data_IF_604701520377
#
_entry.id   IF_604701520377
#
_cell.length_a   1.000
_cell.length_b   1.000
_cell.length_c   1.000
_cell.angle_alpha   90.00
_cell.angle_beta   90.00
_cell.angle_gamma   90.00
#
_symmetry.space_group_name_H-M   'P 1'
#
loop_
_entity.id
_entity.type
_entity.pdbx_description
1 polymer ?
#
# COMPACT_ATOMS: atom_id res chain seq x y z
N UNK A 1 25.73 -13.69 -5.61
CA UNK A 1 24.63 -14.23 -6.44
C UNK A 1 23.70 -13.51 -4.56
N UNK A 2 24.07 -13.26 -3.43
CA UNK A 2 22.71 -12.61 -2.46
C UNK A 2 23.01 -11.83 -2.18
N UNK A 3 24.10 -10.91 -3.02
CA UNK A 3 23.88 -9.14 -2.75
C UNK A 3 22.63 -8.68 -4.31
N UNK A 4 23.16 -9.54 -5.08
CA UNK A 4 22.18 -9.04 -6.61
C UNK A 4 20.79 -9.44 -5.73
N UNK A 5 20.30 -10.52 -5.39
CA UNK A 5 18.97 -11.01 -4.79
C UNK A 5 18.73 -9.79 -3.82
N UNK A 6 18.77 -9.51 -2.60
CA UNK A 6 18.76 -8.33 -1.98
C UNK A 6 18.60 -7.39 -2.66
N UNK A 7 19.42 -6.68 -3.53
CA UNK A 7 19.27 -5.95 -4.84
C UNK A 7 17.97 -5.40 -5.58
N UNK A 8 17.74 -6.62 -6.35
CA UNK A 8 16.43 -6.56 -6.69
C UNK A 8 15.19 -6.60 -6.17
N UNK A 9 15.68 -7.28 -4.90
CA UNK A 9 14.16 -7.08 -3.67
C UNK A 9 14.24 -5.66 -3.37
N UNK A 10 15.14 -5.10 -3.09
CA UNK A 10 14.93 -3.63 -2.43
C UNK A 10 14.77 -2.82 -3.46
N UNK A 11 15.16 -3.04 -4.59
CA UNK A 11 14.49 -1.96 -5.57
C UNK A 11 13.27 -2.37 -6.48
N UNK A 12 12.25 -3.77 -6.17
CA UNK A 12 11.10 -3.88 -6.39
C UNK A 12 10.24 -3.19 -5.30
N UNK A 13 10.91 -3.36 -3.65
CA UNK A 13 10.32 -2.93 -2.67
C UNK A 13 10.03 -1.61 -3.14
N UNK A 14 11.03 -0.68 -3.43
CA UNK A 14 11.00 1.01 -3.75
C UNK A 14 10.38 1.31 -4.82
N UNK A 15 10.29 0.48 -5.78
CA UNK A 15 9.12 0.82 -6.86
C UNK A 15 7.93 0.74 -6.29
N UNK A 16 7.66 0.23 -5.80
CA UNK A 16 6.41 -0.39 -5.02
C UNK A 16 5.42 0.41 -4.18
N UNK A 17 6.67 1.10 -2.97
CA UNK A 17 6.33 1.94 -2.08
C UNK A 17 5.61 3.34 -2.90
N UNK A 18 6.71 3.42 -3.74
CA UNK A 18 6.69 4.75 -4.98
C UNK A 18 5.18 5.05 -5.38
N UNK A 19 4.45 3.62 -6.05
CA UNK A 19 3.47 3.34 -6.62
C UNK A 19 2.39 3.19 -5.67
N UNK A 20 2.44 2.96 -4.14
CA UNK A 20 1.85 2.87 -2.99
C UNK A 20 1.50 4.85 -2.92
N UNK A 21 2.74 5.45 -2.71
CA UNK A 21 2.35 6.74 -2.58
C UNK A 21 1.30 7.50 -3.46
N UNK A 22 1.57 7.18 -4.89
CA UNK A 22 0.61 7.31 -5.47
C UNK A 22 -1.16 7.40 -5.28
N UNK A 23 -0.95 5.74 -4.89
CA UNK A 23 -2.29 5.57 -4.61
C UNK A 23 -3.00 6.15 -3.45
N UNK A 24 -2.04 6.53 -2.26
CA UNK A 24 -2.26 7.28 -0.99
C UNK A 24 -2.58 8.68 -1.27
N UNK A 25 -1.60 9.27 -1.96
CA UNK A 25 -1.37 10.66 -2.12
C UNK A 25 -2.72 11.05 -2.73
N UNK A 26 -2.90 10.61 -3.90
CA UNK A 26 -3.47 10.91 -5.45
C UNK A 26 -5.13 10.24 -5.67
N UNK A 27 -4.75 8.71 -5.30
CA UNK A 27 -6.18 8.07 -6.06
C UNK A 27 -6.89 8.38 -4.87
N UNK A 28 -6.92 8.75 -3.50
CA UNK A 28 -7.94 8.76 -2.28
C UNK A 28 -8.56 10.06 -2.45
N UNK A 29 -8.20 11.53 -3.35
CA UNK A 29 -8.63 12.49 -3.44
C UNK A 29 -9.73 12.50 -4.70
N UNK A 30 -9.60 11.60 -5.35
CA UNK A 30 -10.44 11.15 -6.68
C UNK A 30 -11.02 10.25 -6.77
N UNK A 31 -11.61 9.29 -5.76
CA UNK A 31 -12.91 8.08 -5.62
C UNK A 31 -14.02 8.89 -5.64
N UNK A 32 -14.18 9.81 -5.17
CA UNK A 32 -15.55 10.44 -5.61
C UNK A 32 -15.96 11.06 -6.62
N UNK A 33 -15.30 11.73 -7.25
CA UNK A 33 -15.05 12.33 -8.52
C UNK A 33 -15.10 10.84 -9.36
N UNK A 34 -14.37 9.61 -9.41
CA UNK A 34 -14.26 8.62 -10.30
C UNK A 34 -15.59 7.47 -10.51
N UNK A 35 -16.51 7.32 -8.96
CA UNK A 35 -17.80 7.57 -8.55
C UNK A 35 -18.63 7.63 -9.40
N UNK A 36 -18.67 8.87 -9.10
CA UNK A 36 -19.69 10.06 -10.06
C UNK A 36 -19.58 9.71 -11.71
N UNK A 37 -18.39 9.78 -12.24
CA UNK A 37 -18.06 9.85 -13.78
C UNK A 37 -18.51 8.28 -14.19
N UNK A 38 -18.33 7.28 -13.45
CA UNK A 38 -18.13 5.73 -14.05
C UNK A 38 -19.47 5.37 -13.54
N UNK A 39 -19.83 5.47 -12.16
CA UNK A 39 -21.55 5.04 -11.90
C UNK A 39 -22.50 5.63 -11.80
N UNK A 40 -22.13 7.05 -11.60
CA UNK A 40 -22.80 8.25 -11.64
C UNK A 40 -23.47 8.38 -10.13
N UNK A 41 -24.02 9.65 -10.15
CA UNK A 41 -24.10 10.56 -8.82
C UNK A 41 -24.89 10.11 -7.55
N UNK A 42 -26.11 8.64 -8.41
CA UNK A 42 -26.79 8.30 -7.12
C UNK A 42 -25.77 7.48 -5.76
N UNK A 43 -24.59 7.01 -6.64
CA UNK A 43 -23.93 6.47 -5.86
C UNK A 43 -22.64 7.11 -5.24
N UNK A 44 -22.17 8.10 -5.53
CA UNK A 44 -21.19 9.14 -5.10
C UNK A 44 -21.68 9.85 -4.17
N UNK A 45 -23.39 10.73 -4.07
CA UNK A 45 -24.03 11.10 -3.41
C UNK A 45 -24.56 10.69 -1.98
N UNK A 46 -25.05 9.49 -2.60
CA UNK A 46 -26.35 8.78 -1.45
C UNK A 46 -25.31 7.62 -0.90
N UNK A 47 -24.34 7.34 -1.16
CA UNK A 47 -23.85 5.73 -0.69
C UNK A 47 -22.07 6.24 -0.25
N UNK A 48 -22.15 4.91 0.87
CA UNK A 48 -20.38 5.26 0.91
C UNK A 48 -19.10 4.55 -0.11
N UNK A 49 -19.70 4.77 -0.76
CA UNK A 49 -18.75 3.75 -2.31
C UNK A 49 -17.35 4.92 -2.16
N UNK A 50 -17.67 6.13 -2.21
CA UNK A 50 -16.28 6.88 -2.66
C UNK A 50 -15.09 6.38 -1.49
N UNK A 51 -15.91 6.56 -0.26
CA UNK A 51 -15.20 6.45 0.89
C UNK A 51 -14.51 4.86 1.05
N UNK A 52 -15.20 3.85 1.00
CA UNK A 52 -15.10 2.55 0.94
C UNK A 52 -13.69 2.33 -0.01
N UNK A 53 -14.22 2.98 -1.55
CA UNK A 53 -12.69 3.04 -2.45
C UNK A 53 -11.81 3.43 -2.18
N UNK A 54 -11.93 4.94 -1.41
CA UNK A 54 -10.38 5.18 -0.72
C UNK A 54 -9.90 4.52 -0.07
N UNK A 55 -10.42 3.57 1.40
CA UNK A 55 -9.94 2.81 2.01
C UNK A 55 -9.18 1.95 1.20
N UNK A 56 -9.89 1.15 -0.12
CA UNK A 56 -9.33 0.50 -1.11
C UNK A 56 -8.23 1.37 -1.75
N UNK A 57 -8.33 2.07 -1.80
CA UNK A 57 -6.45 2.74 -2.28
C UNK A 57 -5.16 2.82 -1.21
N UNK A 58 -5.98 2.69 -0.23
CA UNK A 58 -4.77 2.32 1.07
C UNK A 58 -4.31 1.06 1.52
N UNK A 59 -5.12 0.23 0.90
CA UNK A 59 -4.97 -1.48 1.00
C UNK A 59 -4.06 -1.93 -0.17
N UNK A 60 -4.19 -1.00 -1.52
CA UNK A 60 -3.27 -1.18 -2.66
C UNK A 60 -2.04 -1.57 -1.83
N UNK A 61 -1.18 -1.12 -1.36
CA UNK A 61 0.60 -0.81 -0.83
C UNK A 61 0.82 -2.02 -0.16
N UNK A 62 -0.14 -2.01 0.67
CA UNK A 62 -0.47 -3.28 1.62
C UNK A 62 -0.49 -4.43 0.74
N UNK A 63 -1.13 -4.78 0.17
CA UNK A 63 -1.07 -6.17 -0.66
C UNK A 63 -0.28 -6.22 -1.26
N UNK A 64 0.52 -5.20 -2.20
CA UNK A 64 1.64 -5.25 -3.10
C UNK A 64 2.58 -5.81 -2.00
N UNK A 65 3.25 -5.03 -0.96
CA UNK A 65 4.30 -5.38 -0.09
C UNK A 65 4.03 -6.49 0.63
N UNK A 66 2.99 -7.27 0.51
CA UNK A 66 2.80 -8.73 0.79
C UNK A 66 2.98 -9.56 0.05
N UNK A 67 2.37 -9.30 -1.23
CA UNK A 67 2.68 -9.79 -2.64
C UNK A 67 4.01 -9.96 -2.59
N UNK A 68 5.06 -9.22 -2.81
CA UNK A 68 6.50 -9.24 -3.16
C UNK A 68 7.48 -9.88 -1.90
N UNK A 69 7.01 -9.92 -0.40
CA UNK A 69 7.54 -10.06 0.64
C UNK A 69 7.32 -11.71 0.89
N UNK A 70 5.62 -12.01 0.30
CA UNK A 70 5.98 -13.51 0.08
C UNK A 70 6.22 -14.40 -0.87
N UNK A 71 5.95 -13.72 -2.34
CA UNK A 71 6.64 -13.98 -3.34
C UNK A 71 8.66 -14.53 -3.20
N UNK A 72 9.16 -13.75 -2.78
CA UNK A 72 10.43 -13.89 -1.95
C UNK A 72 10.61 -15.03 -1.24
N UNK A 73 9.89 -15.17 -0.10
CA UNK A 73 9.63 -16.46 0.64
C UNK A 73 9.39 -17.75 -0.02
N UNK A 74 8.25 -18.06 -0.96
CA UNK A 74 7.86 -19.34 -1.80
C UNK A 74 9.05 -19.54 -2.82
N UNK A 75 10.21 -18.58 -3.34
CA UNK A 75 11.19 -19.00 -4.24
C UNK A 75 12.21 -19.20 -3.64
N UNK A 76 12.49 -19.28 -1.91
CA UNK A 76 13.82 -19.34 -1.54
C UNK A 76 13.70 -20.73 -0.17
N UNK A 77 12.53 -20.79 0.16
CA UNK A 77 12.29 -21.56 1.50
C UNK A 77 12.00 -23.06 1.11
N UNK A 78 12.68 -23.51 2.16
CA UNK A 78 12.50 -25.35 1.74
C UNK A 78 11.15 -25.72 1.81
N UNK A 79 10.79 -26.98 1.74
CA UNK A 79 9.36 -27.85 1.87
C UNK A 79 9.49 -27.73 3.40
N UNK A 80 10.12 -27.97 4.54
CA UNK A 80 9.58 -27.85 5.74
C UNK A 80 9.13 -26.23 6.00
N UNK A 81 9.64 -25.37 5.66
CA UNK A 81 9.43 -23.98 6.22
C UNK A 81 8.17 -23.51 4.98
N UNK A 82 8.03 -24.31 3.75
CA UNK A 82 6.56 -23.79 3.54
C UNK A 82 5.49 -24.42 4.27
N UNK A 83 5.77 -25.61 4.63
CA UNK A 83 4.90 -26.32 5.43
C UNK A 83 4.58 -25.51 6.96
N UNK A 84 5.54 -24.73 7.26
CA UNK A 84 5.68 -23.98 8.58
C UNK A 84 4.37 -23.17 8.43
N UNK A 85 5.09 -22.38 6.73
CA UNK A 85 3.96 -20.98 6.47
C UNK A 85 2.87 -21.22 6.49
N UNK A 86 1.93 -22.65 5.68
CA UNK A 86 0.85 -23.12 5.72
C UNK A 86 0.14 -23.50 7.27
N UNK A 87 0.71 -23.60 8.00
CA UNK A 87 -0.24 -23.82 9.25
C UNK A 87 -0.41 -22.33 9.85
N UNK A 88 0.63 -21.60 9.61
CA UNK A 88 0.56 -19.89 9.69
C UNK A 88 -0.48 -19.27 9.23
N UNK A 89 -0.91 -19.55 7.49
CA UNK A 89 -2.16 -19.13 7.13
C UNK A 89 -3.61 -19.39 7.83
N UNK A 90 -3.28 -20.84 8.64
CA UNK A 90 -5.30 -20.97 9.64
C UNK A 90 -4.74 -19.54 10.68
N UNK A 91 -3.80 -19.49 11.07
CA UNK A 91 -3.88 -18.08 12.17
C UNK A 91 -3.85 -17.08 11.65
N UNK A 92 -3.48 -16.70 10.52
CA UNK A 92 -3.48 -15.23 9.45
C UNK A 92 -5.34 -15.26 9.28
N UNK A 93 -6.01 -16.37 9.19
CA UNK A 93 -7.36 -16.11 8.45
C UNK A 93 -7.98 -16.29 9.50
N UNK A 94 -8.09 -16.62 10.97
CA UNK A 94 -8.48 -16.45 12.35
C UNK A 94 -8.15 -14.66 12.94
N UNK A 95 -6.88 -14.45 12.32
CA UNK A 95 -6.57 -12.94 12.95
C UNK A 95 -7.66 -11.77 11.73
N UNK A 96 -8.00 -12.48 10.81
CA UNK A 96 -8.92 -11.52 9.84
C UNK A 96 -10.26 -12.12 9.84
N UNK A 97 -10.63 -12.95 10.65
CA UNK A 97 -12.15 -13.31 11.29
C UNK A 97 -12.18 -12.49 12.30
N UNK A 98 -11.39 -12.73 13.16
CA UNK A 98 -11.23 -12.19 14.69
C UNK A 98 -11.62 -10.54 14.31
N UNK A 99 -10.59 -10.02 13.50
CA UNK A 99 -10.28 -8.10 12.99
C UNK A 99 -11.50 -7.68 12.58
N UNK A 100 -11.97 -8.68 11.04
CA UNK A 100 -13.79 -8.42 10.72
C UNK A 100 -14.67 -8.28 11.81
N UNK A 101 -14.78 -9.33 12.52
CA UNK A 101 -16.10 -8.92 13.24
C UNK A 101 -15.83 -7.76 14.48
N UNK A 102 -14.90 -7.85 14.81
CA UNK A 102 -14.44 -6.52 15.46
C UNK A 102 -14.56 -5.43 14.56
N UNK A 103 -14.24 -4.96 13.37
CA UNK A 103 -14.54 -3.75 12.81
C UNK A 103 -16.16 -3.58 12.17
N UNK A 104 -16.19 -4.83 11.32
CA UNK A 104 -17.77 -4.57 10.96
C UNK A 104 -18.78 -4.79 12.74
N UNK A 105 -18.90 -5.50 13.19
CA UNK A 105 -19.90 -5.67 14.14
C UNK A 105 -19.66 -4.87 15.13
N UNK A 106 -18.66 -4.52 15.92
CA UNK A 106 -18.86 -4.14 17.28
C UNK A 106 -17.91 -2.49 17.04
N UNK A 107 -17.44 -2.20 16.01
CA UNK A 107 -17.31 -0.50 15.35
C UNK A 107 -18.43 -0.25 14.24
N UNK A 108 -19.21 -1.19 14.10
CA UNK A 108 -20.05 -0.83 13.20
C UNK A 108 -19.73 0.01 11.64
N UNK A 109 -18.46 -0.40 11.27
CA UNK A 109 -17.62 0.07 9.82
C UNK A 109 -18.09 -0.67 8.48
N UNK A 110 -19.23 -1.48 8.79
CA UNK A 110 -19.36 -1.78 7.53
C UNK A 110 -18.26 -2.34 6.57
N UNK A 111 -18.45 -2.06 5.27
CA UNK A 111 -17.42 -2.65 4.02
C UNK A 111 -16.12 -1.58 4.65
N UNK A 112 -15.97 -0.73 4.81
CA UNK A 112 -14.90 -0.61 5.53
C UNK A 112 -14.45 -0.96 6.53
N UNK A 113 -15.06 -1.31 7.97
CA UNK A 113 -14.32 -2.16 8.75
C UNK A 113 -13.38 -3.84 8.25
N UNK A 114 -14.26 -4.55 6.80
CA UNK A 114 -13.87 -5.34 6.32
C UNK A 114 -12.54 -5.12 5.51
N UNK A 115 -12.31 -4.20 4.67
CA UNK A 115 -10.88 -3.69 4.42
C UNK A 115 -9.87 -3.55 5.43
N UNK A 116 -10.23 -2.82 6.58
CA UNK A 116 -9.63 -2.98 7.48
C UNK A 116 -8.82 -4.03 8.13
N UNK A 117 -9.54 -5.02 8.40
CA UNK A 117 -9.68 -6.65 8.94
C UNK A 117 -8.66 -7.15 8.20
N UNK A 118 -8.58 -6.60 6.35
CA UNK A 118 -7.91 -7.27 5.51
C UNK A 118 -6.14 -7.03 5.19
N UNK A 119 -6.47 -5.29 5.72
CA UNK A 119 -5.02 -4.59 6.05
C UNK A 119 -4.43 -5.35 7.48
N UNK A 120 -5.23 -5.48 8.51
CA UNK A 120 -4.49 -6.14 9.65
C UNK A 120 -4.33 -7.88 9.38
N UNK A 121 -4.59 -8.49 8.64
CA UNK A 121 -4.53 -9.79 7.87
C UNK A 121 -3.08 -9.81 7.33
N UNK A 122 -2.86 -8.54 5.81
CA UNK A 122 -1.86 -8.79 5.14
C UNK A 122 -0.22 -8.11 6.24
N UNK A 123 -0.94 -7.04 7.25
CA UNK A 123 0.44 -6.45 7.68
C UNK A 123 1.07 -8.12 8.77
N UNK A 124 0.14 -9.06 9.37
CA UNK A 124 0.75 -10.15 10.09
C UNK A 124 1.46 -10.61 9.26
N UNK A 125 1.11 -11.01 7.85
CA UNK A 125 1.64 -11.98 6.99
C UNK A 125 3.09 -11.16 6.13
N UNK A 126 2.96 -10.13 6.39
CA UNK A 126 3.91 -9.19 6.31
C UNK A 126 5.74 -8.97 7.15
N UNK A 127 4.96 -8.98 8.53
CA UNK A 127 5.87 -9.46 9.43
C UNK A 127 6.34 -10.83 9.69
N UNK A 128 5.59 -12.18 9.39
CA UNK A 128 6.31 -13.47 9.17
C UNK A 128 7.29 -13.45 8.05
N UNK A 129 6.73 -12.66 6.60
CA UNK A 129 7.58 -12.61 5.54
C UNK A 129 8.91 -12.05 5.76
N UNK A 130 8.47 -10.74 6.71
CA UNK A 130 9.99 -9.70 6.94
C UNK A 130 11.06 -10.67 7.80
N UNK A 131 10.37 -11.12 8.98
CA UNK A 131 10.77 -12.12 9.95
C UNK A 131 11.93 -13.36 9.10
N UNK A 132 11.52 -13.70 8.70
CA UNK A 132 11.87 -14.79 7.20
C UNK A 132 12.87 -14.31 6.38
N UNK A 133 12.50 -13.44 6.03
CA UNK A 133 13.68 -12.57 4.81
C UNK A 133 14.83 -12.33 5.78
N UNK A 134 14.90 -11.99 6.71
CA UNK A 134 15.82 -10.75 7.68
C UNK A 134 16.70 -12.69 8.16
N UNK A 135 16.12 -13.33 8.55
CA UNK A 135 16.79 -14.32 8.61
C UNK A 135 17.58 -15.12 7.68
N UNK A 136 16.92 -15.41 6.30
CA UNK A 136 17.40 -15.87 5.49
C UNK A 136 18.74 -15.51 5.21
N UNK A 137 18.71 -13.78 4.70
CA UNK A 137 20.25 -13.12 4.53
C UNK A 137 20.97 -12.91 5.55
N UNK A 138 20.60 -12.89 6.77
CA UNK A 138 21.56 -13.61 8.06
C UNK A 138 22.33 -14.26 8.13
N UNK A 139 21.62 -15.11 8.24
CA UNK A 139 21.90 -16.78 8.22
C UNK A 139 23.34 -16.94 6.79
N UNK A 140 23.01 -16.25 6.05
CA UNK A 140 23.54 -16.56 5.03
C UNK A 140 24.73 -15.45 4.92
N UNK A 141 24.89 -14.91 6.21
CA UNK A 141 26.18 -13.60 5.81
C UNK A 141 27.49 -14.34 6.08
N UNK A 142 28.31 -13.89 5.06
CA UNK A 142 29.57 -13.99 4.80
C UNK A 142 30.59 -12.65 5.29
N UNK A 143 31.65 -12.84 5.12
CA UNK A 143 32.68 -11.48 5.74
C UNK A 143 31.75 -10.25 5.32
N UNK A 144 30.66 -10.41 4.37
CA UNK A 144 30.54 -8.68 4.11
C UNK A 144 29.35 -7.97 4.39
N UNK A 145 29.65 -8.01 5.97
CA UNK A 145 28.89 -7.57 6.80
C UNK A 145 28.09 -5.99 6.93
N UNK A 146 28.75 -5.26 5.89
CA UNK A 146 28.38 -3.86 6.34
C UNK A 146 27.06 -3.71 5.04
N UNK A 147 27.34 -4.11 3.82
CA UNK A 147 26.30 -4.11 2.32
C UNK A 147 25.35 -4.23 2.94
N UNK A 148 25.13 -5.91 2.98
CA UNK A 148 23.98 -6.84 3.37
C UNK A 148 22.85 -5.58 4.53
N UNK A 149 23.23 -5.79 5.04
CA UNK A 149 22.54 -4.89 6.14
C UNK A 149 22.26 -3.49 5.65
N UNK A 150 22.70 -2.94 4.82
CA UNK A 150 22.36 -1.61 4.65
C UNK A 150 20.89 -1.76 3.57
N UNK A 151 21.20 -2.52 2.79
CA UNK A 151 19.87 -3.12 1.65
C UNK A 151 18.91 -3.77 2.10
N UNK A 152 18.72 -4.15 3.40
CA UNK A 152 17.82 -4.73 3.93
C UNK A 152 17.42 -4.06 4.54
N UNK A 153 17.92 -3.26 5.73
CA UNK A 153 17.05 -1.85 6.46
C UNK A 153 15.58 -1.66 6.01
N UNK A 154 14.67 -1.25 6.50
CA UNK A 154 13.35 -0.40 6.26
C UNK A 154 14.01 0.84 5.54
N UNK A 155 14.86 1.74 6.13
CA UNK A 155 15.06 2.78 5.61
C UNK A 155 15.51 3.52 4.06
N UNK A 156 16.28 1.35 4.01
CA UNK A 156 16.96 2.09 2.58
C UNK A 156 15.81 2.07 1.48
N UNK A 157 14.82 1.51 1.92
CA UNK A 157 13.45 1.36 0.65
C UNK A 157 12.94 2.53 1.37
N UNK A 158 12.69 3.51 1.97
CA UNK A 158 11.54 4.95 2.37
C UNK A 158 12.67 5.94 1.32
N UNK A 159 11.96 5.97 0.56
CA UNK A 159 11.95 7.69 -0.48
C UNK A 159 12.88 8.74 0.22
N UNK A 160 13.68 9.33 -0.55
CA UNK A 160 13.80 11.08 -0.36
C UNK A 160 12.89 11.54 0.76
N UNK A 161 13.34 12.42 1.35
CA UNK A 161 12.38 13.25 2.60
C UNK A 161 11.80 14.29 1.41
N UNK A 162 12.72 14.67 0.18
CA UNK A 162 12.06 15.72 -0.76
C UNK A 162 11.19 14.89 -1.72
N UNK A 163 11.02 13.74 -1.91
CA UNK A 163 9.99 12.75 -2.78
C UNK A 163 8.80 12.41 -1.41
N UNK A 164 9.07 12.83 -0.39
CA UNK A 164 8.04 12.24 0.50
C UNK A 164 7.12 14.04 1.01
N UNK A 165 7.78 14.79 0.66
CA UNK A 165 7.24 16.00 0.98
C UNK A 165 6.87 16.68 -0.21
N UNK A 166 7.21 16.30 -1.65
CA UNK A 166 6.53 16.46 -2.49
C UNK A 166 4.96 15.97 -2.83
N UNK A 167 5.26 14.51 -2.35
CA UNK A 167 3.62 13.54 -2.20
C UNK A 167 3.06 14.34 -1.53
N UNK A 168 3.38 14.77 -0.01
CA UNK A 168 2.32 15.39 0.68
C UNK A 168 1.62 16.38 0.80
N UNK A 169 2.91 16.81 -0.16
CA UNK A 169 2.46 18.48 -0.89
C UNK A 169 1.11 18.81 -1.96
N UNK A 170 1.02 17.25 -2.30
CA UNK A 170 0.45 17.37 -3.92
C UNK A 170 -0.56 16.62 -3.29
N UNK A 171 -0.91 15.71 -2.41
CA UNK A 171 -2.04 15.37 -1.68
C UNK A 171 -2.99 16.74 -1.01
N UNK A 172 -2.11 17.31 0.07
CA UNK A 172 -2.76 18.69 -0.07
C UNK A 172 -3.38 19.75 -1.01
N UNK A 173 -2.54 19.88 -2.01
CA UNK A 173 -2.87 20.43 -3.22
C UNK A 173 -4.50 19.61 -3.94
N UNK A 174 -4.13 18.17 -4.08
CA UNK A 174 -5.57 18.13 -4.42
C UNK A 174 -6.87 17.62 -3.62
N UNK A 175 -6.58 17.51 -2.18
CA UNK A 175 -7.40 18.12 -1.25
C UNK A 175 -8.18 19.10 -1.08
N UNK A 176 -7.32 20.32 -1.23
CA UNK A 176 -7.93 21.78 -0.93
C UNK A 176 -8.48 21.76 -2.52
N UNK A 177 -7.46 21.30 -3.57
CA UNK A 177 -8.36 21.33 -5.23
C UNK A 177 -10.22 20.93 -5.16
N UNK A 178 -10.37 19.53 -4.43
CA UNK A 178 -11.56 19.33 -4.03
C UNK A 178 -12.31 19.82 -3.68
N UNK A 179 -12.03 20.39 -2.41
CA UNK A 179 -12.76 21.59 -1.34
C UNK A 179 -13.44 22.94 -2.04
N UNK A 180 -11.99 23.40 -2.77
CA UNK A 180 -12.58 24.59 -3.72
C UNK A 180 -12.88 24.46 -5.21
N UNK A 181 -12.67 23.84 -5.70
CA UNK A 181 -12.68 23.91 -7.32
C UNK A 181 -14.81 22.96 -7.03
N UNK A 182 -14.98 21.81 -5.97
CA UNK A 182 -15.68 20.61 -6.24
C UNK A 182 -15.87 19.41 -7.48
N UNK A 183 -16.90 18.80 -7.75
CA UNK A 183 -16.85 18.07 -8.49
C UNK A 183 -18.50 18.13 -8.99
N UNK A 184 -19.46 18.99 -8.74
CA UNK A 184 -20.51 18.71 -9.13
C UNK A 184 -20.63 18.51 -10.37
N UNK A 185 -19.76 19.92 -11.51
CA UNK A 185 -20.35 19.81 -12.86
C UNK A 185 -18.92 19.07 -13.79
N UNK A 186 -19.35 19.04 -14.79
CA UNK A 186 -18.43 18.00 -15.81
C UNK A 186 -16.73 18.97 -15.80
N UNK A 187 -16.81 20.62 -15.69
CA UNK A 187 -15.89 21.67 -15.59
C UNK A 187 -15.00 21.22 -14.47
N UNK A 188 -16.30 21.32 -13.45
CA UNK A 188 -14.86 21.33 -11.89
C UNK A 188 -14.62 20.00 -11.90
N UNK A 189 -14.86 18.76 -12.45
CA UNK A 189 -14.29 17.51 -12.46
C UNK A 189 -12.98 17.59 -13.54
N UNK A 190 -12.91 17.80 -14.37
CA UNK A 190 -12.06 17.99 -15.46
C UNK A 190 -10.95 18.89 -14.73
N UNK A 191 -11.55 19.97 -14.24
CA UNK A 191 -10.43 21.07 -13.80
C UNK A 191 -9.37 20.45 -12.40
N UNK A 192 -10.33 19.86 -11.80
CA UNK A 192 -9.90 19.08 -10.33
C UNK A 192 -9.00 18.14 -10.80
N UNK A 193 -9.06 16.94 -11.84
CA UNK A 193 -8.04 16.34 -12.43
C UNK A 193 -6.80 17.13 -13.13
N UNK A 194 -7.30 18.59 -13.44
CA UNK A 194 -5.87 19.02 -13.91
C UNK A 194 -4.84 19.25 -13.10
N UNK A 195 -5.33 19.72 -11.96
CA UNK A 195 -4.65 20.05 -10.55
C UNK A 195 -4.35 18.53 -10.40
N UNK A 196 -4.59 17.54 -10.42
CA UNK A 196 -4.35 16.53 -10.08
C UNK A 196 -3.26 16.15 -10.59
N UNK A 197 -3.13 16.16 -12.23
CA UNK A 197 -2.58 15.40 -13.24
C UNK A 197 -1.00 16.67 -12.78
N UNK A 198 -0.97 18.27 -12.90
CA UNK A 198 0.05 18.84 -12.59
C UNK A 198 0.79 18.47 -11.40
N UNK A 199 0.66 18.48 -9.96
CA UNK A 199 0.81 17.72 -8.69
C UNK A 199 1.57 16.47 -9.28
N UNK A 200 0.95 15.72 -9.29
CA UNK A 200 1.26 14.08 -9.70
C UNK A 200 2.62 14.34 -10.26
N UNK A 201 2.61 14.91 -11.98
CA UNK A 201 4.08 14.82 -12.41
C UNK A 201 5.31 15.53 -11.77
N UNK A 202 4.59 17.03 -10.56
CA UNK A 202 5.50 17.40 -10.40
C UNK A 202 6.37 16.18 -9.13
N UNK A 203 5.35 15.32 -8.38
CA UNK A 203 6.22 14.62 -7.47
C UNK A 203 6.58 13.60 -7.93
N UNK A 204 6.12 12.90 -9.06
CA UNK A 204 7.09 11.71 -9.63
C UNK A 204 8.37 12.72 -10.54
N UNK A 205 8.87 13.64 -10.92
CA UNK A 205 9.80 14.67 -11.77
C UNK A 205 10.69 14.88 -10.17
N UNK A 206 10.21 14.54 -9.15
CA UNK A 206 11.15 14.27 -7.95
C UNK A 206 12.03 13.37 -7.39
N UNK A 207 11.26 12.28 -8.17
CA UNK A 207 12.27 10.87 -7.96
C UNK A 207 13.37 10.39 -8.52
#
# INVERSE_FOLDING_TARGET
MFETSARILTTIFKFHILLGLIFICFATNYTTTLIDLLVGSVWSKNTNAPTVLSFYCMYVPVMGINGISEAFVQAVATEQQLARLSKFMIFFSLIFVSSGVLFMHFMHLGAIGLVLANIVNLGSRIIYSWIFISDYFLSKRGDDLGKLDKLITVSSWLPSKVVLLTFASGWAITRLSEDLIGWATLREKVMHIAVGGVAASFALASM
#
